data_IF_118987825780
#
_entry.id   IF_118987825780
#
_cell.length_a   1.000
_cell.length_b   1.000
_cell.length_c   1.000
_cell.angle_alpha   90.00
_cell.angle_beta   90.00
_cell.angle_gamma   90.00
#
_symmetry.space_group_name_H-M   'P 1'
#
loop_
_entity.id
_entity.type
_entity.pdbx_description
1 polymer ?
#
# COMPACT_ATOMS: atom_id res chain seq x y z
N UNK A 1 -18.58 -13.46 -10.57
CA UNK A 1 -17.34 -13.99 -10.63
C UNK A 1 -16.51 -13.55 -11.73
N UNK A 2 -16.75 -14.41 -13.15
CA UNK A 2 -16.06 -14.59 -13.77
C UNK A 2 -15.80 -12.93 -14.99
N UNK A 3 -17.39 -13.23 -15.06
CA UNK A 3 -17.63 -11.73 -15.63
C UNK A 3 -17.01 -10.82 -14.97
N UNK A 4 -16.85 -10.28 -13.89
CA UNK A 4 -16.49 -9.14 -13.30
C UNK A 4 -14.89 -9.38 -13.07
N UNK A 5 -14.61 -10.28 -13.49
CA UNK A 5 -13.01 -10.14 -13.82
C UNK A 5 -12.60 -10.00 -14.90
N UNK A 6 -13.51 -10.71 -15.72
CA UNK A 6 -13.06 -9.97 -17.25
C UNK A 6 -13.36 -8.89 -17.60
N UNK A 7 -13.68 -7.98 -16.82
CA UNK A 7 -14.31 -6.58 -16.73
C UNK A 7 -13.50 -5.67 -16.18
N UNK A 8 -12.51 -6.32 -15.38
CA UNK A 8 -11.37 -5.90 -14.56
C UNK A 8 -11.86 -5.05 -12.73
N UNK A 9 -13.30 -5.72 -12.77
CA UNK A 9 -13.76 -5.18 -11.53
C UNK A 9 -13.55 -6.21 -10.39
N UNK A 10 -12.98 -7.80 -10.52
CA UNK A 10 -12.28 -7.73 -9.81
C UNK A 10 -10.63 -8.41 -10.36
N UNK A 11 -9.86 -8.53 -9.42
CA UNK A 11 -8.45 -8.06 -9.59
C UNK A 11 -8.21 -9.88 -9.72
N UNK A 12 -8.92 -10.83 -9.54
CA UNK A 12 -8.60 -12.22 -9.32
C UNK A 12 -9.88 -13.04 -9.06
N UNK A 13 -9.75 -14.25 -9.76
CA UNK A 13 -10.45 -15.44 -9.39
C UNK A 13 -10.29 -16.21 -8.29
N UNK A 14 -11.37 -17.30 -7.35
CA UNK A 14 -10.54 -17.94 -5.93
C UNK A 14 -11.79 -18.37 -5.82
N UNK A 15 -11.63 -20.16 -5.10
CA UNK A 15 -12.76 -20.86 -4.97
C UNK A 15 -12.90 -20.27 -2.99
N UNK A 16 -12.26 -19.50 -2.89
CA UNK A 16 -12.69 -19.18 -1.15
C UNK A 16 -12.23 -17.85 -1.07
N UNK A 17 -13.07 -16.84 -1.85
CA UNK A 17 -12.58 -15.58 -1.69
C UNK A 17 -12.84 -14.58 -0.55
N UNK A 18 -13.53 -15.25 1.00
CA UNK A 18 -13.24 -14.69 2.20
C UNK A 18 -12.04 -14.90 2.32
N UNK A 19 -11.54 -16.20 2.47
CA UNK A 19 -10.42 -16.60 3.09
C UNK A 19 -9.01 -16.16 2.67
N UNK A 20 -9.00 -15.84 0.81
CA UNK A 20 -8.43 -14.99 0.33
C UNK A 20 -8.06 -13.45 0.81
N UNK A 21 -9.07 -13.07 0.89
CA UNK A 21 -9.52 -11.51 0.86
C UNK A 21 -8.38 -11.32 2.13
N UNK A 22 -8.94 -12.02 3.46
CA UNK A 22 -8.55 -12.11 4.90
C UNK A 22 -6.66 -12.16 4.71
N UNK A 23 -6.28 -12.94 3.78
CA UNK A 23 -5.13 -13.63 3.91
C UNK A 23 -4.31 -12.32 3.24
N UNK A 24 -4.64 -11.24 2.15
CA UNK A 24 -4.35 -10.31 1.75
C UNK A 24 -4.34 -9.04 2.46
N UNK A 25 -5.66 -9.11 3.59
CA UNK A 25 -5.53 -8.29 4.37
C UNK A 25 -4.79 -8.08 5.63
N UNK A 26 -4.45 -9.52 6.04
CA UNK A 26 -3.12 -9.51 6.99
C UNK A 26 -1.24 -9.33 6.38
N UNK A 27 -1.56 -9.73 4.77
CA UNK A 27 -0.42 -8.91 4.22
C UNK A 27 -0.07 -7.54 4.11
N UNK A 28 -1.50 -6.74 3.89
CA UNK A 28 -1.27 -5.32 3.84
C UNK A 28 -1.08 -4.87 5.42
N UNK A 29 -1.24 -5.72 6.25
CA UNK A 29 -1.35 -4.73 7.85
C UNK A 29 0.09 -5.16 8.28
N UNK A 30 1.09 -6.01 7.60
CA UNK A 30 2.25 -5.96 7.44
C UNK A 30 3.06 -5.23 6.94
N UNK A 31 2.16 -4.03 6.28
CA UNK A 31 3.04 -2.90 5.68
C UNK A 31 2.71 -1.56 6.72
N UNK A 32 3.68 -0.60 6.68
CA UNK A 32 2.97 0.82 7.01
C UNK A 32 2.72 1.54 6.87
N UNK A 33 1.24 1.83 7.88
CA UNK A 33 -0.17 2.54 7.10
C UNK A 33 0.25 4.05 6.57
N UNK A 34 0.84 4.63 7.14
CA UNK A 34 1.68 5.82 6.21
C UNK A 34 1.79 6.00 4.67
N UNK A 35 2.97 4.33 4.75
CA UNK A 35 3.31 3.86 3.58
C UNK A 35 2.34 3.47 2.47
N UNK A 36 0.88 2.79 2.91
CA UNK A 36 0.46 2.26 2.18
C UNK A 36 -0.78 3.58 1.84
N UNK A 37 -1.03 4.72 2.75
CA UNK A 37 -1.64 5.73 2.90
C UNK A 37 -1.20 6.76 1.66
N UNK A 38 0.31 6.82 1.74
CA UNK A 38 1.14 7.42 0.51
C UNK A 38 1.19 6.81 -1.19
N UNK A 39 1.12 6.00 -1.08
CA UNK A 39 0.91 4.91 -2.16
C UNK A 39 -1.02 5.25 -2.55
N UNK A 40 -1.54 5.22 -2.11
CA UNK A 40 -3.11 5.32 -2.40
C UNK A 40 -3.09 6.81 -2.76
N UNK A 41 -2.50 7.49 -1.96
CA UNK A 41 -2.92 9.07 -2.65
C UNK A 41 -2.04 9.22 -4.28
N UNK A 42 -0.75 8.85 -4.17
CA UNK A 42 0.22 8.72 -5.31
C UNK A 42 -0.98 7.98 -6.73
N UNK A 43 -1.55 6.70 -6.29
CA UNK A 43 -2.16 6.52 -7.13
C UNK A 43 -3.59 7.17 -7.75
N UNK A 44 -4.21 7.75 -7.29
CA UNK A 44 -5.58 8.68 -7.13
C UNK A 44 -5.28 9.92 -7.78
N UNK A 45 -3.67 10.53 -7.86
CA UNK A 45 -3.72 11.40 -8.33
C UNK A 45 -3.05 11.08 -9.87
N UNK A 46 -2.05 10.01 -9.84
CA UNK A 46 -1.55 9.42 -11.42
C UNK A 46 -3.42 9.31 -12.33
N UNK A 47 -3.98 8.54 -11.19
CA UNK A 47 -5.60 8.42 -12.03
C UNK A 47 -6.79 9.39 -12.18
N UNK A 48 -6.16 10.73 -11.53
CA UNK A 48 -6.78 11.96 -12.41
C UNK A 48 -6.12 12.43 -13.17
N UNK A 49 -5.00 12.47 -14.08
CA UNK A 49 -4.45 12.40 -14.71
C UNK A 49 -2.96 13.51 -15.01
N UNK A 50 -2.60 13.20 -13.36
CA UNK A 50 -1.88 14.40 -13.57
C UNK A 50 -0.03 14.09 -14.40
N UNK A 51 1.23 14.97 -14.54
CA UNK A 51 1.93 14.91 -15.66
C UNK A 51 2.77 14.26 -14.54
N UNK A 52 3.64 13.58 -15.64
CA UNK A 52 4.82 13.31 -14.74
C UNK A 52 5.93 14.05 -14.05
N UNK A 53 5.69 15.05 -14.06
CA UNK A 53 6.67 16.05 -12.82
C UNK A 53 5.92 16.09 -11.82
N UNK A 54 4.47 16.36 -12.46
CA UNK A 54 3.53 16.47 -10.72
C UNK A 54 3.77 15.31 -10.24
N UNK A 55 3.75 13.95 -10.54
CA UNK A 55 3.35 12.65 -10.12
C UNK A 55 5.06 13.15 -9.60
N UNK A 56 6.49 12.87 -9.85
CA UNK A 56 7.44 12.96 -9.38
C UNK A 56 7.54 14.15 -8.37
N UNK A 57 6.94 14.89 -8.09
CA UNK A 57 6.95 15.83 -7.06
C UNK A 57 6.21 15.65 -5.74
N UNK A 58 4.87 15.00 -5.79
CA UNK A 58 4.05 14.44 -5.15
C UNK A 58 4.72 12.93 -4.44
N UNK A 59 5.53 12.39 -5.33
CA UNK A 59 6.13 11.30 -4.35
C UNK A 59 7.40 11.71 -3.46
N UNK A 60 8.28 12.61 -3.83
CA UNK A 60 9.44 13.48 -3.46
C UNK A 60 8.57 13.81 -2.36
N UNK A 61 7.40 14.35 -2.29
CA UNK A 61 6.60 15.31 -0.91
C UNK A 61 6.37 14.13 -0.25
N UNK A 62 5.49 12.70 -0.37
CA UNK A 62 5.78 11.40 0.44
C UNK A 62 6.89 10.97 0.73
N UNK A 63 7.39 11.42 0.24
CA UNK A 63 8.71 10.25 0.20
C UNK A 63 10.11 10.74 1.61
N UNK A 64 9.94 12.12 1.81
CA UNK A 64 10.53 13.09 2.29
C UNK A 64 9.18 13.16 4.02
N UNK A 65 8.12 13.21 3.76
CA UNK A 65 7.37 13.57 4.93
C UNK A 65 7.48 11.78 5.95
N UNK A 66 7.62 10.86 5.04
CA UNK A 66 7.67 9.63 5.63
C UNK A 66 9.13 9.24 6.37
N UNK A 67 10.42 9.27 5.63
CA UNK A 67 11.63 9.34 6.10
C UNK A 67 11.78 9.75 7.63
N UNK A 68 12.39 8.78 7.99
CA UNK A 68 12.63 8.87 9.65
C UNK A 68 11.06 9.06 10.26
N UNK A 69 9.69 9.31 9.86
CA UNK A 69 9.15 8.99 10.59
C UNK A 69 9.00 7.52 11.44
N UNK A 70 8.11 7.78 12.67
CA UNK A 70 7.96 6.61 13.55
C UNK A 70 7.77 5.32 13.03
N UNK A 71 6.76 5.10 12.32
CA UNK A 71 6.67 4.06 11.22
C UNK A 71 7.49 3.58 10.24
N UNK A 72 8.28 4.21 9.57
CA UNK A 72 9.58 4.30 8.69
C UNK A 72 10.46 3.36 9.39
N UNK A 73 10.97 3.70 10.51
CA UNK A 73 12.05 3.89 11.81
C UNK A 73 11.61 2.24 11.94
N UNK A 74 10.08 1.83 12.17
CA UNK A 74 9.83 0.21 12.77
C UNK A 74 9.83 -0.05 11.53
N UNK A 75 9.03 0.10 10.52
CA UNK A 75 9.53 -0.90 9.10
C UNK A 75 10.94 -1.43 8.76
N UNK A 76 11.56 -0.45 9.07
CA UNK A 76 13.17 -1.33 9.07
C UNK A 76 13.80 -1.75 9.72
N UNK A 77 13.31 -1.02 11.50
CA UNK A 77 13.86 -1.88 12.39
C UNK A 77 13.13 -3.59 12.16
N UNK A 78 11.68 -3.73 12.21
CA UNK A 78 11.27 -5.00 11.90
C UNK A 78 11.50 -5.65 10.95
N UNK A 79 12.01 -5.35 10.05
CA UNK A 79 12.70 -6.14 8.94
C UNK A 79 14.30 -6.67 9.06
N UNK A 80 14.45 -6.08 9.68
CA UNK A 80 15.92 -6.22 10.08
C UNK A 80 16.00 -7.27 11.37
N UNK A 81 15.29 -7.43 12.45
CA UNK A 81 15.00 -8.07 13.11
C UNK A 81 14.50 -9.42 12.83
N UNK A 82 13.27 -9.40 11.74
CA UNK A 82 13.02 -10.50 10.94
C UNK A 82 11.68 -10.55 11.65
N UNK A 83 11.05 -9.70 12.66
CA UNK A 83 9.89 -9.75 13.37
C UNK A 83 8.85 -8.60 12.84
N UNK A 84 7.43 -9.12 12.96
CA UNK A 84 6.35 -8.76 12.78
C UNK A 84 6.34 -7.02 13.13
N UNK A 85 6.00 -6.24 12.72
CA UNK A 85 6.41 -4.51 12.98
C UNK A 85 5.43 -4.50 14.19
N UNK A 86 5.52 -3.22 14.25
CA UNK A 86 4.21 -2.69 15.48
C UNK A 86 3.94 -0.97 15.07
N UNK A 87 2.95 -0.92 14.44
CA UNK A 87 2.83 0.43 14.29
C UNK A 87 2.12 1.45 15.25
N UNK A 88 2.20 2.54 14.31
CA UNK A 88 2.21 3.65 16.37
C UNK A 88 0.58 3.98 15.16
N UNK A 89 -0.45 4.41 16.32
CA UNK A 89 -1.52 4.84 16.35
C UNK A 89 -1.80 6.39 15.78
#
# INVERSE_FOLDING_TARGET
>A
GQEAHAMGLATRLCDDPRSEALAIAHEIALRSPDAIRAAKRLYALADDGASEAELLLAESREQAALLGAPNQVESVRANLEKRKPVWCS
#
